data_IF_407576802858
#
_entry.id   IF_407576802858
#
_cell.length_a   1.000
_cell.length_b   1.000
_cell.length_c   1.000
_cell.angle_alpha   90.00
_cell.angle_beta   90.00
_cell.angle_gamma   90.00
#
_symmetry.space_group_name_H-M   'P 1'
#
loop_
_entity.id
_entity.type
_entity.pdbx_description
1 polymer ?
#
# COMPACT_ATOMS: atom_id res chain seq x y z
N UNK A 1 21.75 4.83 3.40
CA UNK A 1 22.05 3.69 3.95
C UNK A 1 21.81 2.55 2.89
N UNK A 2 22.50 2.07 1.83
CA UNK A 2 22.45 0.99 1.10
C UNK A 2 21.91 -0.05 1.69
N UNK A 3 20.37 -0.45 1.41
CA UNK A 3 19.65 -1.42 1.81
C UNK A 3 20.27 -2.56 1.18
N UNK A 4 20.37 -3.85 2.27
CA UNK A 4 21.12 -4.59 1.62
C UNK A 4 19.92 -5.62 1.05
N UNK A 5 20.16 -6.31 -0.17
CA UNK A 5 19.30 -7.01 -0.96
C UNK A 5 18.97 -8.74 -0.26
N UNK A 6 17.59 -8.52 -0.44
CA UNK A 6 17.27 -10.34 0.21
C UNK A 6 17.11 -11.30 -0.38
N UNK A 7 18.27 -12.01 0.37
CA UNK A 7 18.02 -13.47 -0.28
C UNK A 7 17.18 -14.57 0.35
N UNK A 8 16.31 -14.38 -1.01
CA UNK A 8 15.04 -15.31 -0.19
C UNK A 8 15.65 -16.84 -0.36
N UNK A 9 16.29 -17.07 -1.25
CA UNK A 9 16.76 -18.71 -1.18
C UNK A 9 17.75 -18.90 0.68
N UNK A 10 18.21 -17.90 1.19
CA UNK A 10 18.26 -18.13 2.25
C UNK A 10 17.20 -18.49 3.43
N UNK A 11 16.15 -17.61 3.19
CA UNK A 11 14.64 -17.66 4.24
C UNK A 11 13.90 -19.07 3.36
N UNK A 12 14.03 -19.33 2.18
CA UNK A 12 13.60 -21.00 1.91
C UNK A 12 14.20 -21.97 2.59
N UNK A 13 15.63 -22.18 2.43
CA UNK A 13 16.58 -23.05 3.79
C UNK A 13 16.43 -22.89 5.16
N UNK A 14 16.18 -21.71 5.86
CA UNK A 14 15.71 -21.39 7.01
C UNK A 14 14.04 -22.05 7.34
N UNK A 15 13.10 -21.91 6.34
CA UNK A 15 12.02 -22.42 6.43
C UNK A 15 12.07 -24.18 6.37
N UNK A 16 12.85 -24.95 5.64
CA UNK A 16 12.78 -26.04 5.45
C UNK A 16 13.91 -26.56 6.54
N UNK A 17 14.92 -26.17 7.14
CA UNK A 17 15.61 -26.45 8.21
C UNK A 17 14.67 -26.34 9.70
N UNK A 18 13.56 -25.19 9.71
CA UNK A 18 12.97 -25.45 10.84
C UNK A 18 11.30 -25.05 10.36
N UNK A 19 10.78 -26.48 10.05
CA UNK A 19 9.73 -26.94 9.86
C UNK A 19 8.26 -25.87 10.67
N UNK A 20 8.58 -26.03 12.21
CA UNK A 20 7.86 -25.60 13.16
C UNK A 20 7.89 -24.28 13.47
N UNK A 21 8.42 -23.41 12.53
CA UNK A 21 8.69 -22.09 12.71
C UNK A 21 7.90 -21.29 11.54
N UNK A 22 6.55 -20.71 12.03
CA UNK A 22 6.26 -19.82 11.34
C UNK A 22 6.93 -18.73 10.64
N UNK A 23 7.49 -18.66 9.67
CA UNK A 23 8.34 -17.57 8.91
C UNK A 23 7.90 -16.86 8.33
N UNK A 24 7.63 -15.57 8.27
CA UNK A 24 6.81 -14.32 7.56
C UNK A 24 8.05 -13.87 6.49
N UNK A 25 8.42 -13.58 5.22
CA UNK A 25 8.88 -12.95 4.81
C UNK A 25 8.99 -11.76 4.90
N UNK A 26 9.89 -10.49 5.25
CA UNK A 26 9.76 -8.63 4.83
C UNK A 26 10.36 -8.09 4.10
N UNK A 27 10.11 -7.93 3.47
CA UNK A 27 11.13 -6.79 2.51
C UNK A 27 10.96 -7.30 0.55
N UNK A 28 11.27 -6.39 0.10
CA UNK A 28 11.49 -6.32 -1.85
C UNK A 28 10.35 -7.83 -2.16
N UNK A 29 9.53 -7.70 -1.67
CA UNK A 29 8.53 -8.62 -2.35
C UNK A 29 7.38 -7.28 -3.24
N UNK A 30 8.06 -7.05 -4.59
CA UNK A 30 8.04 -5.88 -5.37
C UNK A 30 7.88 -6.13 -6.59
N UNK A 31 7.28 -7.25 -6.79
CA UNK A 31 6.99 -8.19 -8.15
C UNK A 31 5.96 -9.60 -7.95
N UNK A 32 5.75 -9.84 -9.08
CA UNK A 32 4.50 -10.76 -8.98
C UNK A 32 5.70 -12.28 -9.00
N UNK A 33 6.79 -12.24 -9.64
CA UNK A 33 7.43 -13.22 -10.06
C UNK A 33 8.23 -13.86 -8.10
N UNK A 34 8.62 -12.65 -7.69
CA UNK A 34 9.09 -12.94 -5.95
C UNK A 34 8.23 -13.58 -5.38
N UNK A 35 6.71 -12.88 -5.53
CA UNK A 35 5.19 -13.65 -4.76
C UNK A 35 5.40 -14.76 -5.05
N UNK A 36 5.35 -15.63 -6.66
CA UNK A 36 5.04 -16.66 -7.11
C UNK A 36 6.20 -17.31 -6.56
N UNK A 37 7.28 -16.89 -6.58
CA UNK A 37 7.99 -18.22 -6.17
C UNK A 37 8.19 -18.85 -4.57
N UNK A 38 7.55 -17.82 -3.70
CA UNK A 38 7.29 -17.84 -2.32
C UNK A 38 6.05 -19.02 -2.47
N UNK A 39 5.36 -18.57 -3.20
CA UNK A 39 4.02 -19.58 -3.17
C UNK A 39 4.06 -21.11 -3.80
N UNK A 40 5.17 -20.89 -4.36
CA UNK A 40 5.71 -22.10 -5.31
C UNK A 40 6.71 -22.96 -3.68
N UNK A 41 6.64 -22.66 -3.13
CA UNK A 41 7.76 -22.80 -1.99
C UNK A 41 6.92 -22.75 -0.24
N UNK A 42 5.54 -23.20 -0.69
CA UNK A 42 4.43 -23.18 0.47
C UNK A 42 4.54 -22.09 1.63
N UNK A 43 5.06 -20.87 1.35
CA UNK A 43 5.11 -19.69 2.20
C UNK A 43 3.24 -19.30 1.85
N UNK A 44 2.62 -19.17 3.05
CA UNK A 44 1.11 -18.74 3.30
C UNK A 44 1.63 -17.39 3.57
N UNK A 45 2.32 -17.02 4.23
CA UNK A 45 2.00 -15.38 4.80
C UNK A 45 3.00 -14.57 4.80
N UNK A 46 2.89 -13.47 4.32
CA UNK A 46 4.28 -12.14 3.94
C UNK A 46 3.69 -10.82 4.27
N UNK A 47 4.80 -9.78 4.49
CA UNK A 47 4.72 -9.02 5.14
C UNK A 47 5.37 -8.42 4.29
N UNK A 48 4.12 -7.11 3.65
CA UNK A 48 4.10 -6.20 2.36
C UNK A 48 4.42 -5.07 2.66
N UNK A 49 5.28 -3.86 2.73
CA UNK A 49 5.01 -2.78 3.43
C UNK A 49 4.98 -1.41 2.39
N UNK A 50 6.39 -1.56 2.46
CA UNK A 50 7.32 -0.18 1.48
C UNK A 50 6.23 -0.40 0.12
N UNK A 51 5.99 -1.58 -0.36
CA UNK A 51 5.37 -1.90 -1.96
C UNK A 51 3.90 -1.44 -1.74
N UNK A 52 3.11 -1.49 -0.96
CA UNK A 52 1.89 -1.23 -0.78
C UNK A 52 1.69 -0.30 -0.73
N UNK A 53 2.47 0.15 0.24
CA UNK A 53 2.56 2.11 0.55
C UNK A 53 2.35 2.65 -0.80
N UNK A 54 3.89 2.39 -1.82
CA UNK A 54 3.81 3.13 -3.23
C UNK A 54 2.21 2.76 -4.02
N UNK A 55 2.01 1.43 -3.67
CA UNK A 55 0.95 1.05 -4.68
C UNK A 55 0.34 0.07 -4.44
N UNK A 56 -0.77 0.88 -3.91
CA UNK A 56 -2.11 0.35 -3.60
C UNK A 56 -2.52 -0.44 -4.07
N UNK A 57 -3.10 -0.77 -5.48
CA UNK A 57 -3.71 -1.67 -6.25
C UNK A 57 -2.58 -2.90 -6.87
N UNK A 58 -1.00 -3.07 -5.64
CA UNK A 58 0.15 -3.96 -5.54
C UNK A 58 -0.81 -5.39 -5.62
N UNK A 59 -1.75 -5.08 -4.66
CA UNK A 59 -2.41 -6.84 -4.02
C UNK A 59 -2.97 -6.74 -4.79
N UNK A 60 -3.98 -6.38 -5.89
CA UNK A 60 -4.55 -6.78 -7.45
C UNK A 60 -3.70 -7.71 -8.38
N UNK A 61 -2.25 -7.01 -8.28
CA UNK A 61 -1.61 -7.41 -9.69
C UNK A 61 -0.73 -8.44 -8.74
N UNK A 62 -0.76 -8.66 -7.59
CA UNK A 62 -0.93 -10.23 -7.05
C UNK A 62 -1.32 -11.34 -6.83
N UNK A 63 -3.02 -10.99 -7.66
CA UNK A 63 -3.74 -11.69 -7.41
C UNK A 63 -4.73 -11.65 -5.95
N UNK A 64 -4.13 -11.40 -4.84
CA UNK A 64 -4.53 -11.80 -3.48
C UNK A 64 -5.82 -10.72 -3.50
N UNK A 65 -6.26 -9.78 -3.99
CA UNK A 65 -7.45 -8.66 -3.81
C UNK A 65 -7.92 -8.34 -5.15
N UNK A 66 -9.07 -7.68 -5.24
CA UNK A 66 -9.54 -7.20 -6.52
C UNK A 66 -10.53 -6.06 -5.70
N UNK A 67 -9.85 -4.77 -5.54
CA UNK A 67 -10.30 -3.37 -5.28
C UNK A 67 -11.56 -2.96 -6.03
N UNK A 68 -12.48 -3.29 -5.81
CA UNK A 68 -14.15 -3.08 -6.71
C UNK A 68 -14.04 -1.76 -7.31
N UNK A 69 -13.71 -0.93 -6.36
CA UNK A 69 -14.11 0.45 -6.65
C UNK A 69 -13.01 1.76 -5.62
N UNK A 70 -12.37 2.13 -6.79
CA UNK A 70 -11.34 3.00 -5.66
C UNK A 70 -11.83 4.28 -5.14
N UNK A 71 -13.50 4.80 -5.82
CA UNK A 71 -13.51 5.81 -5.07
C UNK A 71 -14.81 5.58 -3.66
N UNK A 72 -15.39 4.16 -3.86
CA UNK A 72 -15.86 3.72 -2.57
C UNK A 72 -14.81 3.82 -1.63
N UNK A 73 -13.57 3.24 -1.78
CA UNK A 73 -12.21 2.60 -1.11
C UNK A 73 -11.97 3.83 -0.80
N UNK A 74 -12.04 4.68 -1.53
CA UNK A 74 -11.53 6.21 -0.37
C UNK A 74 -12.62 7.03 0.19
N UNK A 75 -13.75 7.02 -0.06
CA UNK A 75 -15.16 7.73 0.92
C UNK A 75 -14.95 6.36 2.26
N UNK A 76 -14.57 5.56 2.30
CA UNK A 76 -14.49 4.59 3.81
C UNK A 76 -13.95 4.74 4.26
N UNK A 77 -12.51 5.05 3.86
CA UNK A 77 -11.26 6.03 4.39
C UNK A 77 -11.51 7.05 5.45
N UNK A 78 -12.07 8.05 4.44
CA UNK A 78 -12.24 9.16 5.14
C UNK A 78 -13.14 9.20 5.88
N UNK A 79 -14.26 8.20 5.98
CA UNK A 79 -15.60 7.73 6.97
C UNK A 79 -14.93 7.26 8.48
N UNK A 80 -13.78 6.09 8.27
CA UNK A 80 -13.44 5.76 8.95
C UNK A 80 -12.50 6.69 9.90
N UNK A 81 -11.30 7.29 9.24
CA UNK A 81 -10.30 8.64 9.74
C UNK A 81 -10.77 9.25 10.36
N UNK A 82 -12.16 9.80 10.38
CA UNK A 82 -13.18 11.13 10.97
C UNK A 82 -13.04 10.50 12.38
N UNK A 83 -13.19 9.42 12.78
CA UNK A 83 -13.45 8.62 14.33
C UNK A 83 -12.24 8.97 15.17
N UNK A 84 -11.37 9.21 14.67
CA UNK A 84 -10.07 9.30 15.09
C UNK A 84 -9.88 10.28 15.76
N UNK A 85 -9.59 10.56 17.22
CA UNK A 85 -9.25 11.95 17.62
C UNK A 85 -7.97 12.58 17.79
N UNK A 86 -6.88 11.79 17.52
CA UNK A 86 -5.70 12.32 17.53
C UNK A 86 -5.35 12.36 15.43
N UNK A 87 -6.32 13.07 14.71
CA UNK A 87 -5.86 13.08 13.57
C UNK A 87 -5.26 14.30 13.36
N UNK A 88 -4.02 13.66 12.52
CA UNK A 88 -3.32 14.96 12.20
C UNK A 88 -3.32 14.74 10.53
N UNK A 89 -3.99 16.39 10.01
CA UNK A 89 -3.97 16.84 8.71
C UNK A 89 -2.71 16.56 8.14
N UNK A 90 -1.71 16.94 8.27
CA UNK A 90 -0.76 16.32 7.84
C UNK A 90 0.20 14.92 7.45
N UNK A 91 -0.45 13.86 9.19
CA UNK A 91 0.09 12.54 8.00
C UNK A 91 -0.79 12.44 6.44
N UNK A 92 -2.49 12.31 6.83
CA UNK A 92 -3.36 12.23 6.35
C UNK A 92 -2.84 12.85 4.90
N UNK A 93 -2.61 13.93 4.50
CA UNK A 93 -1.65 14.39 3.12
C UNK A 93 -0.77 13.26 2.76
N UNK A 94 0.48 13.23 3.58
CA UNK A 94 1.45 12.16 3.32
C UNK A 94 1.06 10.75 2.72
N UNK A 95 -0.01 10.34 3.64
CA UNK A 95 -0.56 9.02 3.29
C UNK A 95 -0.87 8.92 1.98
N UNK A 96 -2.09 10.00 1.55
CA UNK A 96 -2.70 10.46 0.51
C UNK A 96 -1.51 10.45 -0.69
N UNK A 97 -0.62 11.20 -0.40
CA UNK A 97 0.71 11.49 -1.34
C UNK A 97 1.35 10.02 -2.02
N UNK A 98 1.06 9.08 -0.94
CA UNK A 98 1.70 7.94 -1.42
C UNK A 98 0.77 7.08 -2.24
N UNK A 99 -0.18 7.13 -2.15
CA UNK A 99 -1.47 6.94 -3.12
C UNK A 99 -1.10 7.44 -4.34
N UNK A 100 -1.26 8.33 -4.62
CA UNK A 100 -1.14 9.20 -5.78
C UNK A 100 0.15 8.90 -6.61
N UNK A 101 1.14 8.57 -6.03
CA UNK A 101 2.49 8.24 -7.13
C UNK A 101 2.08 7.89 -8.25
N UNK A 102 1.27 7.22 -9.03
CA UNK A 102 0.81 6.39 -10.02
C UNK A 102 -0.44 6.76 -10.86
N UNK A 103 -1.03 7.69 -10.86
CA UNK A 103 -2.00 8.15 -11.40
C UNK A 103 -1.33 9.39 -12.31
N UNK A 104 -2.22 9.93 -13.23
CA UNK A 104 -2.43 10.85 -14.16
C UNK A 104 -2.14 12.22 -13.51
N UNK A 105 -1.34 13.41 -13.93
CA UNK A 105 -1.33 14.30 -13.24
C UNK A 105 -1.40 14.62 -11.78
N UNK A 106 -0.47 13.49 -11.04
CA UNK A 106 -0.19 13.33 -9.65
C UNK A 106 0.35 14.62 -9.22
N UNK A 107 1.28 15.12 -9.69
CA UNK A 107 1.77 16.44 -9.19
C UNK A 107 0.99 17.59 -8.80
N UNK A 108 0.17 17.91 -10.30
CA UNK A 108 -1.03 18.71 -9.87
C UNK A 108 -2.09 18.32 -8.43
N UNK A 109 -2.70 16.74 -8.08
CA UNK A 109 -3.13 16.89 -7.43
C UNK A 109 -2.29 16.76 -6.31
N UNK A 110 -1.32 16.44 -6.20
CA UNK A 110 -0.67 16.67 -4.72
C UNK A 110 -0.56 18.17 -4.42
N UNK A 111 -0.19 19.14 -5.24
CA UNK A 111 -0.35 20.73 -5.22
C UNK A 111 -1.90 21.20 -4.52
N UNK A 112 -2.59 20.36 -5.20
CA UNK A 112 -4.08 21.03 -4.34
C UNK A 112 -4.14 20.58 -2.85
N UNK A 113 -3.81 19.04 -3.20
CA UNK A 113 -4.09 18.14 -1.44
C UNK A 113 -3.05 19.29 -0.33
N UNK A 114 -2.01 19.78 -0.83
CA UNK A 114 -1.32 20.79 0.11
C UNK A 114 -2.14 21.85 0.51
N UNK A 115 -3.21 22.52 -0.30
CA UNK A 115 -4.13 23.80 0.36
C UNK A 115 -4.64 23.59 1.10
N UNK A 116 -5.71 22.45 1.41
CA UNK A 116 -6.63 22.44 1.93
C UNK A 116 -5.99 22.59 3.28
N UNK A 117 -6.88 23.11 4.30
CA UNK A 117 -6.83 23.10 5.76
C UNK A 117 -7.30 22.08 6.49
N UNK A 118 -8.29 21.70 6.45
CA UNK A 118 -9.33 20.74 6.92
C UNK A 118 -9.71 19.73 6.10
N UNK A 119 -9.94 18.32 7.02
CA UNK A 119 -10.11 17.19 6.55
C UNK A 119 -12.12 16.88 5.34
N UNK A 120 -12.69 17.68 5.75
CA UNK A 120 -14.14 17.90 4.78
C UNK A 120 -13.56 18.35 3.36
N UNK A 121 -12.87 19.40 3.49
CA UNK A 121 -12.68 19.92 2.41
C UNK A 121 -11.61 19.14 1.36
N UNK A 122 -10.89 18.28 2.23
CA UNK A 122 -9.82 17.39 1.85
C UNK A 122 -10.70 15.84 1.34
N UNK A 123 -11.86 15.61 1.60
CA UNK A 123 -12.70 14.77 1.31
C UNK A 123 -13.36 14.95 0.26
N UNK A 124 -14.14 16.06 0.27
CA UNK A 124 -14.80 15.99 -0.74
C UNK A 124 -14.23 16.52 -2.40
N UNK A 125 -12.77 16.78 -2.12
CA UNK A 125 -11.95 17.27 -3.40
C UNK A 125 -12.11 15.52 -3.93
N UNK A 126 -11.89 14.38 -2.88
CA UNK A 126 -11.25 13.23 -3.58
C UNK A 126 -13.03 12.50 -3.88
N UNK A 127 -13.92 12.74 -3.17
CA UNK A 127 -15.28 12.33 -3.78
C UNK A 127 -15.88 12.48 -5.21
N UNK A 128 -15.78 14.09 -5.26
CA UNK A 128 -15.99 14.48 -6.39
C UNK A 128 -14.98 14.70 -7.48
N UNK A 129 -13.65 14.81 -7.40
CA UNK A 129 -13.08 14.61 -8.48
C UNK A 129 -12.72 13.06 -9.06
N UNK A 130 -12.59 13.22 -10.28
CA UNK A 130 -12.25 12.19 -11.68
C UNK A 130 -10.98 12.09 -11.58
N UNK A 131 -10.64 11.89 -10.55
CA UNK A 131 -8.90 11.89 -10.20
C UNK A 131 -8.60 10.68 -10.59
N UNK A 132 -9.40 9.69 -10.50
CA UNK A 132 -9.17 8.18 -10.58
C UNK A 132 -9.81 7.88 -11.88
N UNK A 133 -9.56 8.52 -13.18
CA UNK A 133 -10.27 8.13 -14.65
C UNK A 133 -9.28 8.64 -15.15
#
# INVERSE_FOLDING_TARGET
>A
RTIPKINYNLFLECKKNFPKLKLIPNGEIDNKETFDLLIENDVSDFMIGRQFAKDLTFLEKLSIYKIKDKQISIGKFFNEIKDYKFLNLNLIKKSLFTILTNIPNAKNVRNNISKFQDIDSLEEYFVDSKIWN
#
